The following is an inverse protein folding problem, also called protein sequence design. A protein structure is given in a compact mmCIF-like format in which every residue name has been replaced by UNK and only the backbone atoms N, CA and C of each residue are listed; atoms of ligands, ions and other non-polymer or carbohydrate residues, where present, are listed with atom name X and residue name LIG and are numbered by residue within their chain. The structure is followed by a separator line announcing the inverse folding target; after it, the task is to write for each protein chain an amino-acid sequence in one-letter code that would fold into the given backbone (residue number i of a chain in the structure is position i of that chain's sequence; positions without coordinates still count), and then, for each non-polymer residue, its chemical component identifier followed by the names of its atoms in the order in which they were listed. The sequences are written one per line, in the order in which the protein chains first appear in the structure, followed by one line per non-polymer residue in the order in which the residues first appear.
data_IF_789891176986
#
_entry.id   IF_789891176986
#
_cell.length_a   1.000
_cell.length_b   1.000
_cell.length_c   1.000
_cell.angle_alpha   90.00
_cell.angle_beta   90.00
_cell.angle_gamma   90.00
#
_symmetry.space_group_name_H-M   'P 1'
#
loop_
_entity.id
_entity.type
_entity.pdbx_description
1 polymer ?
#
# COMPACT_ATOMS: atom_id res chain seq x y z
N UNK A 1 -13.63 -66.66 7.15
CA UNK A 1 -13.94 -65.42 6.15
C UNK A 1 -13.92 -64.42 6.76
N UNK A 2 -12.86 -63.77 6.70
CA UNK A 2 -12.52 -62.27 6.68
C UNK A 2 -12.90 -61.11 6.27
N UNK A 3 -13.38 -59.67 7.02
CA UNK A 3 -13.61 -58.64 6.66
C UNK A 3 -13.01 -57.80 6.08
N UNK A 4 -13.84 -56.77 5.13
CA UNK A 4 -12.66 -55.18 5.24
C UNK A 4 -12.86 -55.24 3.80
N UNK A 5 -13.44 -53.67 3.27
CA UNK A 5 -13.09 -52.45 4.05
C UNK A 5 -12.98 -50.83 2.89
N UNK A 6 -14.02 -50.42 2.64
CA UNK A 6 -14.05 -49.43 1.94
C UNK A 6 -15.02 -48.15 3.12
N UNK A 7 -13.77 -46.86 3.77
CA UNK A 7 -13.81 -45.77 2.64
C UNK A 7 -12.98 -45.31 3.53
N UNK A 8 -11.31 -45.23 2.30
CA UNK A 8 -10.17 -43.93 2.76
C UNK A 8 -10.29 -42.62 2.66
N UNK A 9 -11.65 -42.07 2.68
CA UNK A 9 -12.21 -40.98 1.55
C UNK A 9 -12.17 -39.34 2.31
N UNK A 10 -12.03 -40.00 4.19
CA UNK A 10 -11.99 -38.73 4.50
C UNK A 10 -10.86 -38.50 5.56
N UNK A 11 -9.58 -39.22 5.59
CA UNK A 11 -7.97 -38.94 6.05
C UNK A 11 -7.38 -37.79 5.44
N UNK A 12 -7.99 -37.01 4.33
CA UNK A 12 -7.39 -35.49 3.78
C UNK A 12 -7.62 -34.59 4.52
N UNK A 13 -8.73 -34.49 5.19
CA UNK A 13 -8.55 -33.30 5.50
C UNK A 13 -7.93 -32.74 6.75
N UNK A 14 -7.96 -33.39 7.84
CA UNK A 14 -7.02 -33.03 9.15
C UNK A 14 -5.93 -32.76 9.31
N UNK A 15 -4.80 -32.73 8.19
CA UNK A 15 -3.15 -32.72 7.98
C UNK A 15 -3.21 -31.01 7.92
N UNK A 16 -4.21 -30.28 7.48
CA UNK A 16 -3.76 -28.80 6.97
C UNK A 16 -4.25 -27.76 8.22
N UNK A 17 -4.99 -28.01 8.84
CA UNK A 17 -5.34 -27.59 9.86
C UNK A 17 -4.35 -26.72 11.09
N UNK A 18 -3.20 -27.82 11.28
CA UNK A 18 -2.65 -27.29 12.33
C UNK A 18 -1.30 -26.44 11.58
N UNK A 19 -1.16 -26.42 10.11
CA UNK A 19 -0.20 -25.73 9.39
C UNK A 19 -1.15 -24.35 9.60
N UNK A 20 -2.53 -23.90 9.42
CA UNK A 20 -3.48 -22.60 9.23
C UNK A 20 -3.52 -22.33 10.25
N UNK A 21 -3.51 -22.80 11.28
CA UNK A 21 -3.27 -22.40 12.57
C UNK A 21 -2.30 -22.11 12.87
N UNK A 22 -0.77 -22.54 12.61
CA UNK A 22 0.83 -22.24 13.04
C UNK A 22 0.93 -20.79 12.06
N UNK A 23 0.48 -20.97 10.90
CA UNK A 23 0.74 -19.37 10.04
C UNK A 23 -0.15 -18.57 11.05
N UNK A 24 -1.32 -18.61 11.37
CA UNK A 24 -2.32 -17.59 11.88
C UNK A 24 -1.61 -17.01 13.18
N UNK A 25 -1.00 -17.81 14.13
CA UNK A 25 -0.08 -17.84 15.07
C UNK A 25 1.14 -17.24 14.88
N UNK A 26 1.72 -17.84 13.50
CA UNK A 26 3.05 -16.72 13.51
C UNK A 26 2.72 -15.47 13.19
N UNK A 27 1.65 -15.02 12.06
CA UNK A 27 1.43 -13.61 12.13
C UNK A 27 0.99 -12.81 13.10
N UNK A 28 0.06 -13.44 14.16
CA UNK A 28 -0.18 -12.96 15.63
C UNK A 28 1.00 -12.62 16.31
N UNK A 29 2.33 -13.35 16.39
CA UNK A 29 3.36 -13.32 17.32
C UNK A 29 4.34 -12.54 16.08
N UNK A 30 4.21 -12.24 15.04
CA UNK A 30 4.46 -11.51 14.20
C UNK A 30 4.45 -9.98 14.86
N UNK A 31 2.52 -9.86 14.57
CA UNK A 31 2.26 -8.45 14.94
C UNK A 31 2.57 -8.11 16.23
N UNK A 32 2.90 -9.09 17.61
CA UNK A 32 3.38 -9.03 19.08
C UNK A 32 4.96 -8.13 19.56
N UNK A 33 5.44 -8.90 18.28
CA UNK A 33 6.89 -8.93 17.88
C UNK A 33 7.35 -7.60 17.29
N UNK A 34 6.81 -6.92 16.44
CA UNK A 34 6.43 -5.87 15.93
C UNK A 34 5.98 -4.66 17.15
N UNK A 35 5.14 -4.90 18.19
CA UNK A 35 4.98 -3.97 19.50
C UNK A 35 5.91 -3.89 20.68
N UNK A 36 7.09 -5.06 20.22
CA UNK A 36 7.97 -4.84 21.20
C UNK A 36 9.12 -4.06 20.60
N UNK A 37 9.26 -3.43 19.89
CA UNK A 37 10.06 -2.42 19.59
C UNK A 37 9.41 -1.43 19.22
N UNK A 38 9.77 -0.23 20.32
CA UNK A 38 9.03 1.15 20.50
C UNK A 38 8.88 2.09 19.20
N UNK A 39 8.01 2.86 19.08
CA UNK A 39 8.03 3.77 17.70
C UNK A 39 9.66 4.37 17.12
N UNK A 40 10.05 3.77 16.41
CA UNK A 40 10.90 4.31 15.83
C UNK A 40 10.36 5.37 14.76
N UNK A 41 10.84 7.09 14.91
CA UNK A 41 10.67 7.95 14.21
C UNK A 41 11.31 7.36 12.41
N UNK A 42 10.51 7.53 11.50
CA UNK A 42 10.98 7.29 9.69
C UNK A 42 10.41 5.53 9.26
N UNK A 43 9.85 5.00 10.07
CA UNK A 43 9.30 3.82 9.72
C UNK A 43 7.95 3.33 8.56
N UNK A 44 7.21 4.81 8.83
CA UNK A 44 5.90 4.43 7.97
C UNK A 44 5.79 6.15 7.60
N UNK A 45 4.99 6.47 6.45
CA UNK A 45 4.59 7.65 6.02
C UNK A 45 3.53 7.78 5.99
N UNK A 46 2.63 8.67 6.34
CA UNK A 46 1.10 8.88 5.68
C UNK A 46 0.79 9.60 5.28
N UNK A 47 0.43 9.26 4.16
CA UNK A 47 -0.46 10.79 3.37
C UNK A 47 -1.55 10.65 3.14
N UNK A 48 -2.59 11.74 3.84
CA UNK A 48 -3.65 12.11 3.68
C UNK A 48 -4.26 13.18 2.46
N UNK A 49 -5.02 12.10 1.93
CA UNK A 49 -5.93 13.24 0.37
C UNK A 49 -7.65 13.80 0.93
N UNK A 50 -7.94 13.85 0.15
CA UNK A 50 -9.85 14.51 0.32
C UNK A 50 -10.32 12.93 0.49
N UNK A 51 -10.09 11.75 0.09
CA UNK A 51 -10.94 10.57 0.18
C UNK A 51 -10.17 9.80 1.24
N UNK A 52 -8.65 9.67 1.04
CA UNK A 52 -8.37 8.25 1.42
C UNK A 52 -7.19 9.10 2.86
N UNK A 53 -6.89 7.69 3.58
CA UNK A 53 -5.75 8.08 3.93
C UNK A 53 -4.64 6.48 4.12
N UNK A 54 -3.53 6.85 3.28
CA UNK A 54 -2.71 5.83 3.09
C UNK A 54 -1.29 6.45 3.66
N UNK A 55 -0.95 4.89 4.03
CA UNK A 55 0.28 4.60 5.10
C UNK A 55 2.19 3.36 4.04
N UNK A 56 2.80 3.70 3.92
CA UNK A 56 3.21 3.49 3.20
C UNK A 56 4.86 2.80 4.13
N UNK A 57 5.27 1.77 4.22
CA UNK A 57 6.15 1.33 5.39
C UNK A 57 7.58 1.74 4.67
N UNK A 58 8.61 2.14 5.09
CA UNK A 58 9.67 2.06 4.79
C UNK A 58 10.39 0.81 4.38
N UNK A 59 10.43 0.40 5.28
CA UNK A 59 11.21 -0.92 5.35
C UNK A 59 10.04 -1.81 4.55
N UNK A 60 9.41 -2.30 3.94
CA UNK A 60 8.79 -3.57 3.27
C UNK A 60 7.84 -2.77 1.48
N UNK A 61 8.24 -1.81 1.83
CA UNK A 61 7.01 -0.88 0.83
C UNK A 61 5.62 -1.02 0.56
N UNK A 62 5.09 -1.70 1.86
CA UNK A 62 3.50 -1.79 1.91
C UNK A 62 3.12 -0.55 1.78
N UNK A 63 1.99 -0.77 1.04
CA UNK A 63 0.93 0.38 1.04
C UNK A 63 -0.29 0.08 1.93
N UNK A 64 -0.69 0.29 2.85
CA UNK A 64 -2.02 0.31 3.07
C UNK A 64 -2.21 1.68 3.57
N UNK A 65 -4.09 1.82 3.49
CA UNK A 65 -5.14 2.67 3.83
C UNK A 65 -6.34 2.36 3.93
N UNK A 66 -7.16 3.94 3.99
CA UNK A 66 -8.34 3.60 5.03
C UNK A 66 -9.01 4.75 4.01
N UNK A 67 -10.26 4.50 3.96
CA UNK A 67 -11.54 5.84 2.78
C UNK A 67 -11.93 6.67 4.05
N UNK A 68 -11.66 8.15 4.18
CA UNK A 68 -12.00 9.06 5.03
C UNK A 68 -13.34 10.03 4.16
N UNK A 69 -13.56 9.57 3.04
CA UNK A 69 -14.69 10.15 2.86
C UNK A 69 -15.37 9.68 1.91
N UNK A 70 -16.77 9.60 1.55
CA UNK A 70 -17.69 9.02 1.01
C UNK A 70 -18.36 7.86 1.55
N UNK A 71 -18.69 6.82 0.61
CA UNK A 71 -20.15 5.92 1.37
C UNK A 71 -19.35 4.74 2.22
N UNK A 72 -17.89 4.54 1.81
CA UNK A 72 -17.12 3.39 2.69
C UNK A 72 -15.90 4.14 3.54
N UNK A 73 -16.45 5.31 4.41
CA UNK A 73 -15.83 6.25 5.12
C UNK A 73 -15.36 5.30 6.10
N UNK A 74 -14.42 5.16 6.52
CA UNK A 74 -13.85 4.14 8.25
C UNK A 74 -13.09 3.08 7.72
N UNK A 75 -13.31 3.00 6.21
CA UNK A 75 -13.31 1.07 5.94
C UNK A 75 -11.97 1.41 5.93
N UNK A 76 -11.23 0.07 6.38
CA UNK A 76 -9.75 -0.50 5.28
C UNK A 76 -9.99 -0.77 4.51
N UNK A 77 -9.03 -0.13 3.34
CA UNK A 77 -8.84 -0.86 1.70
C UNK A 77 -8.99 -2.39 1.42
N UNK A 78 -8.23 -2.88 2.19
CA UNK A 78 -8.15 -4.47 2.13
C UNK A 78 -9.53 -4.97 2.68
N UNK A 79 -10.38 -4.24 3.24
CA UNK A 79 -11.71 -4.97 3.72
C UNK A 79 -12.74 -4.88 2.46
N UNK A 80 -12.26 -3.82 1.91
CA UNK A 80 -13.49 -3.43 0.82
C UNK A 80 -13.10 -4.65 -0.30
N UNK A 81 -14.38 -5.31 -1.29
CA UNK A 81 -14.28 -5.73 -1.80
C UNK A 81 -13.84 -5.17 -3.62
N UNK A 82 -13.83 -6.27 -4.87
CA UNK A 82 -13.02 -5.36 -5.45
C UNK A 82 -13.88 -4.56 -6.31
N UNK A 83 -15.50 -4.69 -6.35
CA UNK A 83 -16.16 -3.46 -6.82
C UNK A 83 -16.39 -2.70 -6.09
N UNK A 84 -16.12 -2.96 -4.70
CA UNK A 84 -16.61 -1.64 -3.49
C UNK A 84 -14.58 -0.52 -3.91
N UNK A 85 -13.94 -1.14 -4.15
CA UNK A 85 -12.58 -0.75 -4.46
C UNK A 85 -12.48 0.53 -5.94
N UNK A 86 -13.49 -0.56 -6.68
CA UNK A 86 -13.44 0.26 -7.81
C UNK A 86 -14.26 1.15 -7.94
N UNK A 87 -15.79 1.82 -6.82
CA UNK A 87 -16.64 2.20 -6.70
C UNK A 87 -15.91 3.77 -6.13
N UNK A 88 -15.16 3.43 -5.37
CA UNK A 88 -13.78 4.51 -4.31
C UNK A 88 -13.40 4.90 -5.93
N UNK A 89 -12.87 4.20 -6.19
CA UNK A 89 -11.95 4.65 -7.61
C UNK A 89 -12.12 5.83 -8.68
N UNK A 90 -13.86 5.21 -9.45
CA UNK A 90 -14.31 6.21 -9.74
C UNK A 90 -14.88 7.35 -9.18
N UNK A 91 -15.20 7.63 -7.94
CA UNK A 91 -15.53 8.51 -7.58
C UNK A 91 -14.58 9.63 -7.29
N UNK A 92 -13.52 8.76 -6.57
CA UNK A 92 -11.84 8.99 -6.52
C UNK A 92 -11.57 10.40 -7.97
N UNK A 93 -11.71 9.37 -8.97
CA UNK A 93 -11.27 10.40 -10.28
C UNK A 93 -11.83 11.46 -10.02
N UNK A 94 -13.54 11.53 -9.77
CA UNK A 94 -14.70 12.71 -10.35
C UNK A 94 -13.88 14.14 -9.21
N UNK A 95 -13.44 13.15 -8.00
CA UNK A 95 -13.40 14.39 -7.28
C UNK A 95 -11.93 14.48 -6.66
N UNK A 96 -10.91 13.88 -7.05
CA UNK A 96 -9.66 14.21 -6.20
C UNK A 96 -8.52 13.63 -6.70
N UNK A 97 -8.39 13.70 -7.83
CA UNK A 97 -7.52 12.94 -8.92
C UNK A 97 -6.05 12.52 -8.32
N UNK A 98 -5.87 13.31 -6.89
CA UNK A 98 -4.85 12.56 -5.77
C UNK A 98 -5.23 11.13 -5.49
N UNK A 99 -6.31 11.32 -4.54
CA UNK A 99 -6.92 9.86 -4.07
C UNK A 99 -7.03 8.61 -5.07
N UNK A 100 -6.93 8.91 -6.68
CA UNK A 100 -7.22 8.26 -7.61
C UNK A 100 -5.82 7.31 -7.68
N UNK A 101 -5.40 8.67 -7.98
CA UNK A 101 -3.52 8.08 -8.48
C UNK A 101 -3.10 6.89 -6.90
N UNK A 102 -3.13 7.12 -5.52
CA UNK A 102 -2.90 6.46 -5.06
C UNK A 102 -3.75 5.21 -4.70
N UNK A 103 -4.92 5.26 -5.10
CA UNK A 103 -5.80 4.15 -5.00
C UNK A 103 -5.07 3.21 -6.33
N UNK A 104 -4.95 3.66 -7.38
CA UNK A 104 -4.52 2.95 -8.65
C UNK A 104 -3.36 2.18 -7.94
N UNK A 105 -2.54 3.36 -7.46
CA UNK A 105 -1.04 2.15 -6.82
C UNK A 105 -1.24 1.32 -5.80
N UNK A 106 -2.37 1.23 -5.02
CA UNK A 106 -2.99 0.60 -4.08
C UNK A 106 -3.37 -0.76 -4.98
N UNK A 107 -4.18 -1.05 -5.58
CA UNK A 107 -4.47 -2.07 -6.52
C UNK A 107 -3.41 -2.24 -7.79
N UNK A 108 -2.61 -1.75 -8.02
CA UNK A 108 -1.43 -2.20 -9.04
C UNK A 108 -0.88 -2.88 -8.17
N UNK A 109 -0.27 -3.02 -6.61
CA UNK A 109 0.67 -3.47 -5.92
C UNK A 109 -0.28 -4.77 -5.61
N UNK A 110 -1.13 -4.50 -5.17
CA UNK A 110 -2.11 -6.09 -4.44
C UNK A 110 -2.84 -6.95 -5.42
N UNK A 111 -3.40 -6.19 -6.36
CA UNK A 111 -4.09 -6.98 -7.85
C UNK A 111 -3.59 -7.38 -9.00
N UNK A 112 -2.28 -6.27 -9.20
CA UNK A 112 -1.55 -6.36 -10.35
C UNK A 112 -2.07 -5.54 -11.37
N UNK A 113 -1.97 -6.02 -12.73
CA UNK A 113 -2.29 -5.01 -13.91
C UNK A 113 -4.36 -5.42 -13.81
N UNK A 114 -4.83 -6.67 -13.68
CA UNK A 114 -5.92 -7.26 -13.86
C UNK A 114 -7.31 -6.63 -13.62
N UNK A 115 -7.18 -5.83 -12.67
CA UNK A 115 -7.98 -4.66 -12.13
C UNK A 115 -8.70 -3.90 -13.14
N UNK A 116 -7.57 -3.34 -13.86
CA UNK A 116 -7.54 -2.46 -15.38
C UNK A 116 -8.56 -2.92 -16.02
N UNK A 117 -9.17 -3.78 -16.42
CA UNK A 117 -9.42 -4.65 -17.77
C UNK A 117 -10.80 -5.09 -16.72
N UNK A 118 -11.55 -5.29 -15.44
CA UNK A 118 -12.24 -4.61 -14.79
C UNK A 118 -13.04 -3.30 -14.89
N UNK A 119 -12.17 -2.30 -14.83
CA UNK A 119 -12.64 -0.87 -14.93
C UNK A 119 -12.67 -0.02 -16.37
N UNK A 120 -11.96 -1.01 -17.51
CA UNK A 120 -12.64 -0.51 -19.03
C UNK A 120 -13.87 -1.39 -19.38
N UNK A 121 -14.59 -1.50 -18.72
CA UNK A 121 -15.90 -2.25 -18.73
C UNK A 121 -17.05 -1.24 -18.86
N UNK A 122 -17.03 0.42 -18.35
CA UNK A 122 -17.32 1.33 -17.97
C UNK A 122 -16.77 2.77 -17.82
N UNK A 123 -15.81 2.62 -18.62
CA UNK A 123 -15.45 4.08 -18.71
C UNK A 123 -13.98 4.40 -19.97
N UNK A 124 -13.93 4.68 -21.18
CA UNK A 124 -13.11 5.11 -21.94
C UNK A 124 -12.48 6.70 -21.15
N UNK A 125 -11.30 6.35 -20.36
CA UNK A 125 -10.89 7.23 -20.20
C UNK A 125 -9.43 7.16 -19.81
N UNK A 126 -8.47 7.35 -20.19
CA UNK A 126 -6.94 7.51 -20.03
C UNK A 126 -6.67 8.38 -19.80
N UNK A 127 -6.99 9.26 -18.45
CA UNK A 127 -6.78 10.60 -18.19
C UNK A 127 -5.35 10.69 -17.71
N UNK A 128 -5.09 11.94 -18.27
CA UNK A 128 -3.10 12.16 -17.93
C UNK A 128 -3.02 11.85 -16.48
N UNK A 129 -2.30 11.09 -16.31
CA UNK A 129 -1.87 10.43 -15.14
C UNK A 129 -1.06 11.78 -14.00
N UNK A 130 -2.25 12.40 -12.62
CA UNK A 130 -2.06 13.03 -11.99
C UNK A 130 -0.15 12.97 -11.59
N UNK A 131 0.20 14.19 -11.31
CA UNK A 131 1.34 14.46 -10.58
C UNK A 131 1.33 14.83 -9.31
N UNK A 132 2.19 14.44 -8.34
CA UNK A 132 2.12 14.41 -7.51
C UNK A 132 1.92 15.80 -6.66
N UNK A 133 1.39 16.83 -5.66
CA UNK A 133 0.79 18.20 -5.67
C UNK A 133 1.89 19.00 -5.66
N UNK A 134 1.97 20.43 -6.42
CA UNK A 134 3.19 20.88 -6.45
C UNK A 134 2.99 21.94 -5.05
N UNK A 135 4.30 21.61 -3.93
CA UNK A 135 4.52 22.61 -2.97
C UNK A 135 4.51 21.70 -2.10
N UNK A 136 5.11 20.61 -1.72
CA UNK A 136 5.24 19.50 -0.61
C UNK A 136 6.22 20.21 0.19
N UNK A 137 5.61 20.18 2.15
CA UNK A 137 6.44 20.75 2.72
C UNK A 137 7.54 20.12 3.22
N UNK A 138 8.52 20.80 3.73
CA UNK A 138 9.70 20.01 4.26
C UNK A 138 9.09 18.76 5.22
N UNK A 139 8.60 19.33 5.94
CA UNK A 139 7.97 17.91 6.91
C UNK A 139 7.22 16.81 6.30
N UNK A 140 6.51 16.89 5.49
CA UNK A 140 5.27 15.87 4.52
C UNK A 140 6.54 15.13 3.80
N UNK A 141 7.71 16.31 3.40
CA UNK A 141 9.01 15.71 2.33
C UNK A 141 9.75 14.58 3.37
N UNK A 142 10.07 15.16 4.75
CA UNK A 142 10.83 14.11 5.20
C UNK A 142 10.53 12.99 5.66
N UNK A 143 9.16 13.05 6.27
CA UNK A 143 7.99 12.19 6.41
C UNK A 143 8.00 10.92 5.35
N UNK A 144 7.61 11.38 4.26
CA UNK A 144 7.94 10.50 2.92
C UNK A 144 9.13 10.01 2.72
N UNK A 145 10.01 10.52 3.14
CA UNK A 145 11.57 9.96 2.73
C UNK A 145 11.83 8.76 3.82
N UNK A 146 11.29 9.42 5.31
CA UNK A 146 11.75 8.70 6.34
C UNK A 146 12.85 9.17 6.68
N UNK A 147 12.95 10.08 6.98
CA UNK A 147 14.15 11.02 7.33
C UNK A 147 13.64 12.44 8.70
N UNK A 148 14.57 12.77 9.44
CA UNK A 148 14.51 14.17 9.92
C UNK A 148 14.33 15.10 9.35
N UNK A 149 13.53 16.08 9.30
CA UNK A 149 13.74 17.31 8.88
C UNK A 149 14.74 18.08 8.40
N UNK A 150 16.06 17.65 9.16
CA UNK A 150 17.01 18.34 9.36
C UNK A 150 18.06 16.84 9.14
N UNK A 151 17.58 16.30 8.04
CA UNK A 151 18.32 15.17 7.49
C UNK A 151 19.71 15.31 6.36
N UNK A 152 20.91 15.50 6.81
CA UNK A 152 21.97 15.84 5.59
C UNK A 152 21.60 15.49 4.26
N UNK A 153 22.37 15.90 3.36
CA UNK A 153 22.25 15.54 1.78
C UNK A 153 22.42 14.08 1.75
N UNK A 154 23.03 13.62 2.28
CA UNK A 154 23.63 12.26 2.14
C UNK A 154 22.49 11.05 2.61
N UNK A 155 22.03 11.55 3.68
CA UNK A 155 20.83 10.69 4.25
C UNK A 155 19.97 11.07 3.42
N UNK A 156 18.94 12.04 2.93
CA UNK A 156 17.76 12.04 1.77
C UNK A 156 18.31 11.44 0.59
N UNK A 157 19.55 11.39 -0.02
CA UNK A 157 20.11 10.86 -0.97
C UNK A 157 20.43 9.18 -0.68
N UNK A 158 20.44 8.50 0.22
CA UNK A 158 21.11 7.21 0.64
C UNK A 158 18.98 6.84 0.92
N UNK A 159 18.29 7.66 1.41
CA UNK A 159 16.46 7.39 1.94
C UNK A 159 16.32 7.34 0.55
N UNK A 160 16.22 8.41 -0.23
CA UNK A 160 15.29 7.96 -1.67
C UNK A 160 15.49 6.60 -2.56
N UNK A 161 17.08 6.66 -3.15
CA UNK A 161 17.28 5.82 -3.37
C UNK A 161 16.97 3.91 -3.28
N UNK A 162 17.18 4.10 -1.63
CA UNK A 162 16.48 3.03 -0.97
C UNK A 162 14.85 2.52 -1.08
N UNK A 163 13.94 3.92 -1.49
CA UNK A 163 12.77 3.96 -1.39
C UNK A 163 12.51 3.37 -3.00
N UNK A 164 12.97 4.11 -4.02
CA UNK A 164 12.79 3.81 -5.46
C UNK A 164 13.59 2.30 -5.46
N UNK A 165 14.49 1.79 -5.29
CA UNK A 165 14.84 0.58 -5.03
C UNK A 165 13.68 -0.49 -4.88
N UNK A 166 12.93 -0.33 -3.33
CA UNK A 166 11.96 -1.70 -3.14
C UNK A 166 10.77 -1.01 -4.12
N UNK A 167 10.59 0.14 -4.47
CA UNK A 167 9.47 0.39 -5.03
C UNK A 167 9.64 -0.69 -6.92
N UNK A 168 10.65 -0.40 -7.01
CA UNK A 168 10.84 -1.35 -8.65
C UNK A 168 11.35 -2.49 -8.50
N UNK A 169 11.55 -3.56 -7.31
CA UNK A 169 11.50 -4.29 -6.87
C UNK A 169 10.43 -5.14 -6.79
N UNK A 170 9.13 -4.71 -6.20
CA UNK A 170 8.18 -5.29 -5.60
C UNK A 170 6.80 -5.68 -6.85
N UNK A 171 7.34 -5.38 -8.16
CA UNK A 171 6.47 -5.21 -9.37
C UNK A 171 6.40 -4.43 -9.95
N UNK A 172 6.96 -3.88 -11.24
CA UNK A 172 6.99 -2.49 -11.75
C UNK A 172 6.26 -1.52 -10.95
N UNK A 173 7.15 -0.58 -10.72
CA UNK A 173 6.71 0.50 -9.19
C UNK A 173 5.76 1.53 -10.33
N UNK A 174 4.79 1.92 -9.41
CA UNK A 174 3.51 2.88 -9.34
C UNK A 174 4.66 3.97 -9.87
N UNK A 175 4.13 4.80 -10.96
CA UNK A 175 4.82 5.85 -11.15
C UNK A 175 4.70 7.17 -10.40
N UNK A 176 2.92 6.99 -10.01
CA UNK A 176 3.31 8.07 -9.13
C UNK A 176 3.64 8.23 -7.30
N UNK A 177 3.83 6.71 -6.74
CA UNK A 177 4.86 6.50 -5.90
C UNK A 177 6.15 6.75 -6.07
N UNK A 178 6.81 6.73 -7.30
CA UNK A 178 7.87 6.98 -7.54
C UNK A 178 8.07 9.01 -7.70
N UNK A 179 7.33 9.18 -8.45
CA UNK A 179 7.05 10.53 -8.43
C UNK A 179 7.07 11.70 -7.07
N UNK A 180 5.67 10.73 -6.43
CA UNK A 180 6.04 11.23 -4.79
C UNK A 180 7.14 11.62 -4.15
N UNK A 181 7.57 9.81 -3.84
CA UNK A 181 9.12 10.16 -3.77
C UNK A 181 10.48 11.43 -4.37
N UNK A 182 10.19 10.97 -5.39
CA UNK A 182 11.38 11.81 -6.06
C UNK A 182 10.66 13.69 -5.87
N UNK A 183 9.59 14.15 -5.33
CA UNK A 183 8.97 15.41 -5.40
C UNK A 183 9.82 15.74 -3.89
N UNK A 184 9.16 14.38 -3.09
CA UNK A 184 9.83 14.66 -1.80
C UNK A 184 11.57 14.83 -1.31
N UNK A 185 12.43 14.24 -2.18
CA UNK A 185 13.85 14.79 -2.15
C UNK A 185 13.83 15.60 -2.94
N UNK A 186 13.42 16.31 -3.84
CA UNK A 186 13.30 17.91 -4.28
C UNK A 186 12.56 18.71 -3.19
N UNK A 187 11.93 18.18 -2.75
CA UNK A 187 11.69 19.51 -1.54
C UNK A 187 11.91 19.69 -0.61
N UNK A 188 13.03 18.51 0.15
CA UNK A 188 14.22 18.73 1.25
C UNK A 188 15.50 19.65 0.54
N UNK A 189 15.63 18.87 -0.53
CA UNK A 189 17.01 19.44 -1.04
C UNK A 189 16.96 21.47 -1.82
N UNK A 190 15.57 21.81 -1.84
CA UNK A 190 15.32 23.13 -2.47
C UNK A 190 15.14 24.07 -1.18
N UNK A 191 14.49 23.38 0.25
CA UNK A 191 14.49 23.95 1.18
C UNK A 191 15.57 24.29 2.36
N UNK A 192 17.24 24.35 1.31
CA UNK A 192 18.01 24.71 2.27
C UNK A 192 19.01 25.25 1.50
#
# INVERSE_FOLDING_TARGET
MVTGRIPWMFALIGAVVPWLQRFMMARQAWNMFKSSRGPSAGKQSTVQTLMLRMTLDHDSGDLDGEVISGPFAGRALQSLSESELLEVLRDSRERDPQSAALLEAYLDRTRGDSWRDSDTDDAGSHSARPSPPDGMSVNQAAEILGVPAEASDEEITAAHRRLIQKLHTDRGGTDYLAALINEARDALLSGR
#
